data_IF_440216144713
#
_entry.id   IF_440216144713
#
_cell.length_a   1.000
_cell.length_b   1.000
_cell.length_c   1.000
_cell.angle_alpha   90.00
_cell.angle_beta   90.00
_cell.angle_gamma   90.00
#
_symmetry.space_group_name_H-M   'P 1'
#
loop_
_entity.id
_entity.type
_entity.pdbx_description
1 polymer ?
#
# COMPACT_ATOMS: atom_id res chain seq x y z
N UNK A 1 6.57 4.78 25.22
CA UNK A 1 6.37 3.43 24.78
C UNK A 1 5.33 3.19 23.48
N UNK A 2 3.87 3.49 24.02
CA UNK A 2 3.14 3.38 22.88
C UNK A 2 2.95 4.57 21.89
N UNK A 3 3.43 5.39 21.65
CA UNK A 3 3.88 6.25 20.50
C UNK A 3 4.32 5.70 19.53
N UNK A 4 5.62 5.51 20.05
CA UNK A 4 6.40 4.40 19.23
C UNK A 4 5.89 3.43 18.51
N UNK A 5 5.07 2.52 19.12
CA UNK A 5 4.51 1.33 18.81
C UNK A 5 3.10 1.56 17.39
N UNK A 6 2.77 2.41 17.62
CA UNK A 6 1.84 3.70 16.47
C UNK A 6 2.26 4.46 15.61
N UNK A 7 3.67 4.77 15.43
CA UNK A 7 4.75 4.95 14.56
C UNK A 7 4.88 4.18 13.83
N UNK A 8 5.28 2.88 14.61
CA UNK A 8 5.78 1.68 13.83
C UNK A 8 4.90 0.95 13.19
N UNK A 9 3.21 1.03 13.38
CA UNK A 9 2.35 0.35 12.76
C UNK A 9 2.54 1.36 11.47
N UNK A 10 2.33 2.60 11.55
CA UNK A 10 1.92 3.37 10.63
C UNK A 10 2.31 3.74 9.60
N UNK A 11 4.75 3.67 9.79
CA UNK A 11 5.04 2.79 9.02
C UNK A 11 4.97 1.46 8.04
N UNK A 12 4.60 0.66 8.55
CA UNK A 12 4.59 -0.71 8.12
C UNK A 12 3.54 -0.13 6.97
N UNK A 13 2.17 0.48 7.47
CA UNK A 13 1.36 0.35 6.38
C UNK A 13 1.68 1.28 5.35
N UNK A 14 2.65 2.27 5.43
CA UNK A 14 2.83 3.41 4.61
C UNK A 14 3.82 2.16 3.56
N UNK A 15 4.80 1.29 3.95
CA UNK A 15 5.41 0.69 3.49
C UNK A 15 4.72 -0.68 2.62
N UNK A 16 3.52 -0.83 3.08
CA UNK A 16 2.88 -1.57 2.06
C UNK A 16 2.09 -1.31 1.24
N UNK A 17 1.07 -0.02 1.13
CA UNK A 17 0.65 0.94 0.61
C UNK A 17 2.14 1.51 -0.95
N UNK A 18 3.27 2.23 -0.60
CA UNK A 18 3.81 1.69 -1.16
C UNK A 18 4.45 0.89 -1.85
N UNK A 19 4.53 -0.63 -1.55
CA UNK A 19 4.80 -1.94 -2.12
C UNK A 19 3.65 -1.81 -3.39
N UNK A 20 2.55 -1.81 -3.05
CA UNK A 20 1.20 -1.56 -3.57
C UNK A 20 1.08 -1.10 -5.29
N UNK A 21 1.55 0.23 -4.89
CA UNK A 21 1.48 1.58 -6.07
C UNK A 21 2.92 0.79 -6.93
N UNK A 22 3.90 0.77 -6.55
CA UNK A 22 4.99 0.46 -7.41
C UNK A 22 5.49 -0.94 -7.97
N UNK A 23 5.21 -1.80 -7.25
CA UNK A 23 5.12 -3.16 -7.25
C UNK A 23 3.91 -3.95 -7.95
N UNK A 24 2.86 -2.88 -8.08
CA UNK A 24 1.03 -3.78 -8.63
C UNK A 24 1.34 -4.14 -9.54
N UNK A 25 2.61 -4.31 -11.00
CA UNK A 25 2.02 -4.84 -12.37
C UNK A 25 2.76 -5.93 -11.89
N UNK A 26 4.00 -6.29 -11.16
CA UNK A 26 4.66 -7.18 -10.78
C UNK A 26 3.65 -8.32 -9.96
N UNK A 27 3.09 -7.66 -8.88
CA UNK A 27 1.79 -8.65 -8.02
C UNK A 27 0.81 -9.18 -9.02
N UNK A 28 0.30 -8.29 -9.77
CA UNK A 28 -0.78 -8.66 -10.68
C UNK A 28 -0.72 -9.58 -11.42
N UNK A 29 1.01 -9.30 -12.36
CA UNK A 29 1.15 -10.31 -13.39
C UNK A 29 1.47 -12.00 -12.82
N UNK A 30 1.29 -11.98 -11.84
CA UNK A 30 1.57 -13.04 -10.77
C UNK A 30 0.35 -13.69 -10.17
N UNK A 31 -0.70 -12.72 -9.61
CA UNK A 31 -1.75 -13.10 -9.21
C UNK A 31 -3.19 -13.05 -9.99
N UNK A 32 -3.09 -12.32 -11.24
CA UNK A 32 -4.25 -12.12 -12.13
C UNK A 32 -4.16 -12.53 -13.47
N UNK A 33 -4.87 -13.27 -14.27
CA UNK A 33 -5.17 -13.90 -15.48
C UNK A 33 -4.82 -12.69 -16.72
N UNK A 34 -4.28 -13.18 -17.91
CA UNK A 34 -3.83 -11.83 -18.69
C UNK A 34 -5.06 -10.71 -19.31
N UNK A 35 -6.20 -10.66 -19.07
CA UNK A 35 -7.08 -9.91 -19.37
C UNK A 35 -7.27 -8.87 -18.37
N UNK A 36 -7.22 -9.33 -16.95
CA UNK A 36 -7.75 -8.62 -15.71
C UNK A 36 -6.57 -7.45 -14.95
N UNK A 37 -5.15 -8.24 -15.39
CA UNK A 37 -4.26 -7.85 -14.98
C UNK A 37 -4.13 -5.90 -15.11
N UNK A 38 -4.17 -5.44 -16.02
CA UNK A 38 -4.31 -3.84 -16.29
C UNK A 38 -5.63 -3.34 -15.09
N UNK A 39 -6.75 -3.62 -15.17
CA UNK A 39 -8.02 -3.59 -14.01
C UNK A 39 -7.44 -3.52 -12.51
N UNK A 40 -6.58 -4.45 -12.34
CA UNK A 40 -6.50 -5.15 -11.22
C UNK A 40 -5.16 -3.87 -10.77
N UNK A 41 -4.45 -4.12 -11.62
CA UNK A 41 -3.08 -3.36 -11.70
C UNK A 41 -3.66 -1.70 -11.05
N UNK A 42 -4.81 -1.40 -11.76
CA UNK A 42 -4.97 0.29 -11.30
C UNK A 42 -5.55 0.04 -9.97
N UNK A 43 -6.47 -0.73 -9.84
CA UNK A 43 -6.62 -1.48 -8.16
C UNK A 43 -5.75 -1.22 -7.18
N UNK A 44 -5.07 -1.67 -7.33
CA UNK A 44 -4.01 -2.15 -6.74
C UNK A 44 -2.99 -0.85 -6.14
N UNK A 45 -2.94 0.01 -7.32
CA UNK A 45 -2.39 1.21 -7.29
C UNK A 45 -3.15 1.68 -6.12
N UNK A 46 -4.68 2.32 -6.69
CA UNK A 46 -5.30 3.20 -5.62
C UNK A 46 -5.52 2.64 -4.89
N UNK A 47 -5.78 1.26 -4.56
CA UNK A 47 -6.40 0.91 -2.93
C UNK A 47 -4.03 0.91 -2.06
N UNK A 48 -2.96 0.76 -2.87
CA UNK A 48 -1.90 1.28 -2.54
C UNK A 48 -1.89 3.05 -1.85
N UNK A 49 -2.46 3.38 -3.17
CA UNK A 49 -2.43 5.16 -2.71
C UNK A 49 -3.27 5.57 -1.12
N UNK A 50 -4.14 5.25 -1.25
CA UNK A 50 -4.91 5.26 0.11
C UNK A 50 -4.11 4.34 1.20
N UNK A 51 -4.00 3.81 0.98
CA UNK A 51 -2.78 2.79 2.45
C UNK A 51 -1.97 3.51 2.79
N UNK A 52 -1.12 4.10 1.56
CA UNK A 52 0.25 5.29 2.32
C UNK A 52 -0.41 6.23 2.42
N UNK A 53 -1.51 6.95 2.09
CA UNK A 53 -1.75 8.18 2.99
C UNK A 53 -2.67 7.87 4.57
N UNK A 54 -3.09 6.75 4.65
CA UNK A 54 -3.20 6.09 5.79
C UNK A 54 -2.32 6.16 7.08
N UNK A 55 -0.87 5.42 6.35
CA UNK A 55 -0.01 5.16 7.28
C UNK A 55 1.20 6.13 7.80
N UNK A 56 0.94 7.36 6.38
CA UNK A 56 1.65 8.61 6.61
C UNK A 56 0.91 9.39 7.69
N UNK A 57 -0.51 9.73 7.27
CA UNK A 57 -0.91 9.95 8.44
C UNK A 57 -1.05 9.63 9.73
N UNK A 58 -1.31 8.40 9.81
CA UNK A 58 -0.80 7.96 11.54
C UNK A 58 0.46 8.36 12.11
N UNK A 59 1.74 8.33 11.32
CA UNK A 59 3.24 8.51 11.62
C UNK A 59 2.94 10.14 12.27
N UNK A 60 1.77 11.32 11.00
CA UNK A 60 2.31 12.57 11.51
C UNK A 60 1.36 13.23 12.66
N UNK A 61 0.48 12.09 12.89
CA UNK A 61 -0.74 12.71 14.07
C UNK A 61 -0.43 12.23 15.36
N UNK A 62 0.35 10.96 15.40
CA UNK A 62 1.13 10.79 16.83
C UNK A 62 2.56 11.09 17.04
#
# INVERSE_FOLDING_TARGET
MGKIIIKLVGSILALIGVILIYDARTITKKAFSFGDQNEATLGLKIAGYLISIAGATIIMLN
#
